data_IF_531971758139
#
_entry.id   IF_531971758139
#
_cell.length_a   1.000
_cell.length_b   1.000
_cell.length_c   1.000
_cell.angle_alpha   90.00
_cell.angle_beta   90.00
_cell.angle_gamma   90.00
#
_symmetry.space_group_name_H-M   'P 1'
#
loop_
_entity.id
_entity.type
_entity.pdbx_description
1 polymer ?
#
# COMPACT_ATOMS: atom_id res chain seq x y z
N UNK A 1 -25.07 -33.26 -10.96
CA UNK A 1 -24.02 -32.78 -11.64
C UNK A 1 -23.33 -32.06 -10.08
N UNK A 2 -22.16 -31.97 -9.99
CA UNK A 2 -21.56 -31.48 -8.91
C UNK A 2 -20.97 -30.51 -8.87
N UNK A 3 -21.76 -29.48 -7.88
CA UNK A 3 -21.74 -28.54 -7.98
C UNK A 3 -20.18 -27.82 -7.97
N UNK A 4 -19.47 -26.62 -8.18
CA UNK A 4 -17.95 -26.29 -8.27
C UNK A 4 -17.84 -25.98 -6.89
N UNK A 5 -16.55 -26.32 -6.65
CA UNK A 5 -16.21 -26.47 -5.03
C UNK A 5 -16.52 -24.80 -4.65
N UNK A 6 -15.85 -24.10 -5.21
CA UNK A 6 -15.93 -22.49 -5.21
C UNK A 6 -17.74 -22.32 -4.36
N UNK A 7 -18.42 -22.91 -5.01
CA UNK A 7 -19.87 -22.61 -4.71
C UNK A 7 -20.32 -23.46 -3.44
N UNK A 8 -19.82 -24.26 -3.17
CA UNK A 8 -20.25 -25.30 -2.14
C UNK A 8 -19.58 -25.43 -1.41
N UNK A 9 -18.60 -25.16 -0.88
CA UNK A 9 -17.65 -24.88 0.44
C UNK A 9 -18.03 -23.55 1.05
N UNK A 10 -18.29 -23.69 2.39
CA UNK A 10 -18.54 -22.17 2.77
C UNK A 10 -17.57 -21.22 3.23
N UNK A 11 -16.30 -21.25 3.05
CA UNK A 11 -15.14 -20.57 3.18
C UNK A 11 -15.12 -20.11 1.82
N UNK A 12 -15.14 -21.08 0.64
CA UNK A 12 -14.65 -21.04 -0.75
C UNK A 12 -16.04 -20.18 -1.30
N UNK A 13 -17.43 -20.09 -0.76
CA UNK A 13 -17.89 -19.22 -1.15
C UNK A 13 -18.47 -18.12 -0.78
N UNK A 14 -17.45 -17.56 0.92
CA UNK A 14 -17.60 -16.28 0.84
C UNK A 14 -16.65 -15.50 0.33
N UNK A 15 -15.61 -15.98 -0.18
CA UNK A 15 -14.50 -15.58 -1.20
C UNK A 15 -14.70 -15.29 -2.64
N UNK A 16 -15.98 -16.53 -2.91
CA UNK A 16 -16.52 -16.53 -4.16
C UNK A 16 -17.25 -14.80 -4.57
N UNK A 17 -18.39 -14.91 -3.38
CA UNK A 17 -19.12 -14.12 -3.60
C UNK A 17 -18.85 -12.54 -3.21
N UNK A 18 -17.20 -12.40 -2.63
CA UNK A 18 -16.70 -11.21 -2.47
C UNK A 18 -16.09 -10.81 -3.79
N UNK A 19 -15.44 -11.95 -4.63
CA UNK A 19 -14.61 -11.56 -5.50
C UNK A 19 -14.60 -11.99 -6.41
N UNK A 20 -15.30 -13.16 -7.06
CA UNK A 20 -15.58 -13.52 -8.49
C UNK A 20 -17.50 -13.39 -8.73
N UNK A 21 -18.30 -13.58 -8.19
CA UNK A 21 -19.14 -12.89 -8.22
C UNK A 21 -20.24 -11.87 -8.12
N UNK A 22 -18.98 -10.91 -7.61
CA UNK A 22 -19.65 -9.58 -7.46
C UNK A 22 -20.16 -8.55 -8.83
N UNK A 23 -21.58 -8.84 -8.28
CA UNK A 23 -22.34 -8.04 -9.13
C UNK A 23 -21.67 -6.68 -9.50
N UNK A 24 -21.20 -6.46 -11.30
CA UNK A 24 -20.24 -4.83 -11.75
C UNK A 24 -21.29 -4.99 -12.82
N UNK A 25 -21.39 -3.11 -13.22
CA UNK A 25 -22.02 -3.12 -14.22
C UNK A 25 -21.14 -3.39 -15.20
N UNK A 26 -22.33 -3.59 -16.62
CA UNK A 26 -21.63 -4.07 -17.86
C UNK A 26 -20.62 -2.83 -18.67
N UNK A 27 -20.47 -2.15 -17.92
CA UNK A 27 -20.20 -1.00 -19.06
C UNK A 27 -18.84 -0.15 -18.49
N UNK A 28 -18.58 -0.71 -17.74
CA UNK A 28 -17.04 -0.48 -16.81
C UNK A 28 -16.08 -0.87 -18.10
N UNK A 29 -14.85 0.06 -17.53
CA UNK A 29 -14.16 0.31 -18.67
C UNK A 29 -12.31 -0.47 -17.71
N UNK A 30 -11.56 -1.18 -18.75
CA UNK A 30 -10.35 -1.33 -18.12
C UNK A 30 -9.59 -0.08 -16.92
N UNK A 31 -10.17 1.09 -16.86
CA UNK A 31 -9.88 1.82 -15.80
C UNK A 31 -10.02 1.16 -14.18
N UNK A 32 -11.45 0.53 -14.10
CA UNK A 32 -11.54 -0.28 -13.16
C UNK A 32 -10.82 -1.10 -12.58
N UNK A 33 -9.88 -1.52 -13.59
CA UNK A 33 -9.24 -2.48 -13.38
C UNK A 33 -7.70 -2.28 -12.25
N UNK A 34 -7.70 -1.24 -11.96
CA UNK A 34 -6.60 -0.46 -11.24
C UNK A 34 -6.75 -1.01 -9.64
N UNK A 35 -8.14 -1.25 -8.65
CA UNK A 35 -8.01 -1.30 -8.14
C UNK A 35 -7.28 -3.16 -7.66
N UNK A 36 -7.82 -4.10 -8.16
CA UNK A 36 -7.31 -5.38 -8.15
C UNK A 36 -5.92 -5.11 -8.75
N UNK A 37 -4.72 -4.21 -9.24
CA UNK A 37 -3.74 -4.62 -9.56
C UNK A 37 -3.10 -3.92 -8.74
N UNK A 38 -3.62 -2.93 -7.85
CA UNK A 38 -3.41 -2.15 -6.36
C UNK A 38 -3.44 -3.72 -5.32
N UNK A 39 -4.37 -4.47 -5.09
CA UNK A 39 -4.26 -5.65 -4.48
C UNK A 39 -2.96 -6.67 -4.73
N UNK A 40 -3.20 -7.00 -6.32
CA UNK A 40 -1.69 -7.59 -6.56
C UNK A 40 -0.31 -6.91 -6.31
N UNK A 41 -0.54 -5.76 -6.45
CA UNK A 41 0.82 -4.93 -6.03
C UNK A 41 1.23 -4.92 -4.62
N UNK A 42 -0.31 -4.80 -3.85
CA UNK A 42 0.19 -5.14 -1.88
C UNK A 42 0.63 -6.58 -2.04
N UNK A 43 0.21 -7.31 -2.41
CA UNK A 43 0.61 -8.71 -2.32
C UNK A 43 1.82 -8.90 -2.24
N UNK A 44 2.52 -8.65 -3.83
CA UNK A 44 3.59 -8.55 -4.23
C UNK A 44 5.10 -7.97 -3.41
N UNK A 45 4.35 -6.69 -2.40
CA UNK A 45 5.39 -6.03 -2.12
C UNK A 45 5.44 -6.38 -0.32
N UNK A 46 4.03 -7.15 0.07
CA UNK A 46 4.50 -7.59 1.58
C UNK A 46 4.92 -9.32 1.33
N UNK A 47 4.98 -10.54 0.30
CA UNK A 47 5.80 -11.01 -0.11
C UNK A 47 7.53 -10.69 -0.34
N UNK A 48 7.72 -10.14 -0.90
CA UNK A 48 9.41 -9.50 -1.32
C UNK A 48 9.85 -8.98 -0.11
N UNK A 49 9.08 -7.99 0.54
CA UNK A 49 9.79 -7.54 1.76
C UNK A 49 9.55 -8.46 2.94
N UNK A 50 9.08 -9.49 3.17
CA UNK A 50 8.80 -10.90 4.05
C UNK A 50 10.40 -10.95 3.89
N UNK A 51 10.62 -11.47 2.78
CA UNK A 51 11.89 -12.28 2.89
C UNK A 51 13.21 -11.35 2.50
N UNK A 52 13.05 -9.76 2.30
CA UNK A 52 14.16 -8.50 2.61
C UNK A 52 14.10 -8.92 4.03
N UNK A 53 13.42 -8.69 4.88
CA UNK A 53 13.32 -8.46 6.14
C UNK A 53 14.36 -9.70 6.96
N UNK A 54 14.43 -10.72 6.08
CA UNK A 54 15.39 -11.42 6.47
C UNK A 54 16.32 -12.06 6.78
N UNK A 55 17.23 -10.45 6.54
CA UNK A 55 18.42 -10.32 5.54
C UNK A 55 18.77 -8.80 5.53
N UNK A 56 17.83 -8.14 6.18
CA UNK A 56 18.47 -6.64 6.05
C UNK A 56 18.22 -6.32 7.88
N UNK A 57 19.28 -5.59 8.01
CA UNK A 57 19.88 -5.01 9.22
C UNK A 57 19.62 -3.73 9.47
N UNK A 58 18.87 -3.63 10.82
CA UNK A 58 18.38 -1.75 10.97
C UNK A 58 19.71 -1.46 11.89
N UNK A 59 20.46 -1.03 11.36
CA UNK A 59 21.50 -0.30 12.04
C UNK A 59 22.28 0.68 11.18
N UNK A 60 22.84 1.77 11.80
CA UNK A 60 23.17 3.00 10.46
C UNK A 60 24.58 2.46 9.76
N UNK A 61 25.37 1.40 10.62
CA UNK A 61 26.70 1.18 10.33
C UNK A 61 26.79 -0.41 9.54
N UNK A 62 24.91 -0.85 9.07
CA UNK A 62 25.19 -2.26 8.83
C UNK A 62 24.21 -2.22 7.54
N UNK A 63 23.16 -1.47 7.82
CA UNK A 63 21.90 -0.88 6.52
C UNK A 63 22.24 -1.52 5.52
N UNK A 64 22.42 -0.26 5.05
CA UNK A 64 23.81 -0.22 3.50
C UNK A 64 24.52 -1.68 3.00
N UNK A 65 25.21 -1.85 3.86
CA UNK A 65 26.21 -3.29 3.25
C UNK A 65 25.01 -4.35 3.38
N UNK A 66 23.92 -4.09 4.72
CA UNK A 66 23.04 -5.46 4.43
C UNK A 66 22.44 -5.62 2.50
N UNK A 67 21.60 -4.48 2.28
CA UNK A 67 21.11 -4.30 1.09
C UNK A 67 22.26 -5.09 0.16
N UNK A 68 23.49 -4.53 0.15
CA UNK A 68 23.85 -4.66 -0.79
C UNK A 68 24.75 -6.52 -0.91
N UNK A 69 24.83 -7.04 0.69
CA UNK A 69 24.60 -7.98 0.64
C UNK A 69 23.85 -9.09 -0.01
N UNK A 70 22.33 -8.75 0.53
CA UNK A 70 20.74 -9.34 -0.61
C UNK A 70 21.02 -9.35 -2.04
N UNK A 71 21.82 -7.96 -2.53
CA UNK A 71 21.85 -7.93 -3.63
C UNK A 71 23.24 -8.63 -4.51
N UNK A 72 24.18 -9.01 -4.11
CA UNK A 72 25.20 -9.60 -4.22
C UNK A 72 25.67 -11.08 -3.72
N UNK A 73 24.73 -11.50 -2.54
CA UNK A 73 25.29 -12.85 -2.30
C UNK A 73 23.97 -13.81 -2.06
N UNK A 74 22.96 -13.01 -1.35
CA UNK A 74 21.89 -13.76 -1.33
C UNK A 74 21.06 -14.76 -2.41
N UNK A 75 20.80 -15.91 -2.85
CA UNK A 75 20.11 -16.11 -3.93
C UNK A 75 18.77 -15.41 -4.45
N UNK A 76 19.34 -14.96 -5.99
CA UNK A 76 17.68 -14.08 -6.21
C UNK A 76 17.26 -12.94 -5.41
N UNK A 77 18.04 -12.46 -4.14
CA UNK A 77 18.60 -11.40 -3.62
C UNK A 77 18.11 -10.05 -4.56
N UNK A 78 19.45 -10.26 -5.19
CA UNK A 78 18.79 -8.97 -6.41
C UNK A 78 17.49 -8.92 -7.33
N UNK A 79 16.83 -9.66 -7.35
CA UNK A 79 15.60 -9.85 -7.97
C UNK A 79 14.31 -9.66 -6.93
N UNK A 80 14.82 -10.11 -5.49
CA UNK A 80 13.71 -9.55 -4.69
C UNK A 80 13.63 -7.97 -4.18
N UNK A 81 14.89 -7.27 -4.38
CA UNK A 81 14.57 -6.39 -3.94
C UNK A 81 14.48 -5.32 -5.10
N UNK A 82 15.24 -5.66 -6.67
CA UNK A 82 14.61 -5.00 -7.54
C UNK A 82 12.92 -5.07 -7.51
N UNK A 83 12.37 -5.87 -7.62
CA UNK A 83 11.02 -6.36 -7.38
C UNK A 83 9.98 -5.44 -6.18
N UNK A 84 10.22 -5.37 -5.59
CA UNK A 84 10.51 -4.69 -4.05
C UNK A 84 10.36 -2.93 -3.82
N UNK A 85 11.31 -2.46 -5.05
CA UNK A 85 11.66 -1.18 -5.01
C UNK A 85 11.01 -0.38 -6.53
N UNK A 86 11.20 -1.05 -7.45
CA UNK A 86 9.95 -1.40 -9.04
C UNK A 86 9.26 -1.31 -8.50
N UNK A 87 8.46 -2.22 -7.83
CA UNK A 87 6.60 -2.81 -7.44
C UNK A 87 6.66 -1.86 -6.41
N UNK A 88 7.07 -0.45 -5.54
CA UNK A 88 6.47 0.71 -5.13
C UNK A 88 6.14 1.32 -6.33
N UNK A 89 6.92 1.77 -7.31
CA UNK A 89 6.52 2.96 -8.21
C UNK A 89 5.70 2.56 -9.09
N UNK A 90 5.13 1.22 -9.11
CA UNK A 90 4.31 1.00 -10.09
C UNK A 90 2.81 0.71 -9.16
N UNK A 91 3.04 0.52 -7.91
CA UNK A 91 2.35 0.73 -7.15
C UNK A 91 1.83 1.87 -6.94
N UNK A 92 2.31 3.14 -7.03
CA UNK A 92 1.67 4.57 -7.08
C UNK A 92 0.91 4.79 -8.29
N UNK A 93 2.22 4.12 -9.75
CA UNK A 93 1.77 4.57 -10.88
C UNK A 93 -0.01 3.85 -10.69
N UNK A 94 -0.35 2.52 -10.33
CA UNK A 94 -1.74 2.20 -10.25
C UNK A 94 -2.74 3.13 -9.22
N UNK A 95 -2.18 3.71 -8.15
CA UNK A 95 -2.61 4.03 -7.70
C UNK A 95 -3.12 5.78 -7.74
N UNK A 96 -2.45 6.15 -8.30
CA UNK A 96 -2.64 7.63 -9.04
C UNK A 96 -3.47 7.34 -10.05
N UNK A 97 -3.55 6.22 -10.94
CA UNK A 97 -4.70 6.39 -11.92
C UNK A 97 -6.43 6.00 -11.38
N UNK A 98 -6.14 5.08 -9.94
CA UNK A 98 -7.10 4.52 -9.50
C UNK A 98 -8.00 5.62 -8.76
N UNK A 99 -7.12 6.64 -8.27
CA UNK A 99 -7.59 7.72 -7.56
C UNK A 99 -8.57 9.28 -8.72
N UNK A 100 -7.60 9.36 -10.02
CA UNK A 100 -7.89 10.03 -11.11
C UNK A 100 -8.90 9.77 -11.72
N UNK A 101 -9.23 8.38 -11.63
CA UNK A 101 -10.82 7.74 -12.58
C UNK A 101 -11.38 7.60 -11.25
N UNK A 102 -11.27 7.82 -9.56
CA UNK A 102 -12.19 8.34 -9.06
C UNK A 102 -12.71 9.71 -8.76
N UNK A 103 -12.39 10.23 -8.88
CA UNK A 103 -12.18 12.03 -9.53
C UNK A 103 -12.86 12.05 -10.63
N UNK A 104 -12.23 12.00 -11.87
CA UNK A 104 -13.09 12.05 -13.26
C UNK A 104 -14.43 11.65 -13.40
N UNK A 105 -14.82 10.24 -12.84
CA UNK A 105 -16.09 9.67 -13.08
C UNK A 105 -17.24 10.01 -12.31
N UNK A 106 -16.48 10.82 -10.68
CA UNK A 106 -17.51 10.53 -9.48
C UNK A 106 -17.98 10.16 -8.43
N UNK A 107 -16.75 9.06 -8.36
CA UNK A 107 -16.93 7.96 -7.60
C UNK A 107 -16.41 8.18 -6.07
N UNK A 108 -16.34 9.19 -5.49
CA UNK A 108 -16.54 10.50 -4.37
C UNK A 108 -17.74 10.42 -4.24
N UNK A 109 -18.53 10.48 -4.45
CA UNK A 109 -19.72 10.60 -4.20
C UNK A 109 -20.29 9.32 -2.97
N UNK A 110 -19.58 8.03 -3.35
CA UNK A 110 -19.70 6.60 -2.51
C UNK A 110 -18.74 7.32 -1.28
N UNK A 111 -19.10 7.87 -0.19
CA UNK A 111 -18.29 9.20 1.15
C UNK A 111 -17.77 8.21 1.79
N UNK A 112 -18.55 6.62 1.93
CA UNK A 112 -16.88 5.58 2.85
C UNK A 112 -16.34 4.87 2.37
N UNK A 113 -16.37 4.70 0.74
CA UNK A 113 -15.58 3.76 0.02
C UNK A 113 -14.45 4.73 -0.40
N UNK A 114 -14.99 6.46 -0.37
CA UNK A 114 -13.77 6.97 -0.58
C UNK A 114 -12.41 7.82 0.38
N UNK A 115 -13.61 8.15 1.68
CA UNK A 115 -12.94 8.21 2.92
C UNK A 115 -11.65 7.50 3.17
N UNK A 116 -11.89 6.10 3.24
CA UNK A 116 -10.80 4.75 3.53
C UNK A 116 -10.18 4.92 2.41
N UNK A 117 -10.13 4.84 0.91
CA UNK A 117 -9.21 5.01 0.68
C UNK A 117 -8.46 5.98 0.64
N UNK A 118 -8.92 7.46 0.82
CA UNK A 118 -7.87 8.34 1.14
C UNK A 118 -6.96 8.34 2.08
N UNK A 119 -7.66 7.21 3.22
CA UNK A 119 -6.88 6.79 4.73
C UNK A 119 -5.67 6.17 4.05
N UNK A 120 -5.82 4.88 2.91
CA UNK A 120 -5.01 4.00 2.35
C UNK A 120 -3.91 4.62 1.92
N UNK A 121 -4.47 5.55 0.97
CA UNK A 121 -3.26 6.73 0.80
C UNK A 121 -2.37 7.13 1.46
N UNK A 122 -2.77 7.72 2.83
CA UNK A 122 -1.38 8.75 3.32
C UNK A 122 -0.99 7.20 3.99
N UNK A 123 -1.33 6.31 4.49
CA UNK A 123 -0.91 4.88 4.92
C UNK A 123 0.03 4.33 4.02
N UNK A 124 -0.26 4.42 2.74
CA UNK A 124 1.29 3.86 1.62
C UNK A 124 1.82 4.79 1.58
N UNK A 125 1.79 6.53 1.27
CA UNK A 125 3.02 7.37 0.99
C UNK A 125 3.94 7.48 2.31
N UNK A 126 3.18 6.95 3.83
CA UNK A 126 4.18 7.06 4.74
C UNK A 126 4.58 5.56 4.95
N UNK A 127 4.32 4.33 3.91
CA UNK A 127 4.91 2.98 4.19
C UNK A 127 6.00 3.09 2.59
N UNK A 128 5.87 3.71 1.95
CA UNK A 128 6.68 4.01 0.80
C UNK A 128 7.98 4.88 1.57
N UNK A 129 7.64 6.22 1.89
CA UNK A 129 8.41 6.96 2.51
C UNK A 129 9.54 6.15 3.72
N UNK A 130 9.49 5.91 4.31
CA UNK A 130 10.03 4.95 5.30
C UNK A 130 10.86 3.37 4.60
N UNK A 131 10.28 3.15 3.73
CA UNK A 131 10.68 1.75 3.02
C UNK A 131 12.08 2.56 2.17
N UNK A 132 12.03 3.97 1.69
CA UNK A 132 13.07 4.26 0.98
C UNK A 132 14.05 4.98 2.05
N UNK A 133 13.63 4.80 2.88
CA UNK A 133 14.89 5.44 4.37
C UNK A 133 15.67 4.12 4.67
N UNK A 134 15.40 2.62 4.28
CA UNK A 134 15.94 2.05 5.05
C UNK A 134 17.16 1.54 4.50
N UNK A 135 17.51 1.59 3.60
CA UNK A 135 18.72 1.71 3.05
C UNK A 135 19.83 2.32 3.01
N UNK A 136 19.73 3.57 4.00
CA UNK A 136 20.51 4.43 4.98
C UNK A 136 21.59 4.38 3.84
N UNK A 137 21.52 5.30 2.09
CA UNK A 137 22.30 5.85 1.31
C UNK A 137 21.87 7.40 1.62
N UNK A 138 23.01 8.08 0.93
CA UNK A 138 22.71 9.44 0.92
C UNK A 138 21.03 10.41 0.58
N UNK A 139 20.64 9.66 -0.34
CA UNK A 139 18.77 10.09 -0.87
C UNK A 139 18.39 9.63 0.72
N UNK A 140 18.46 8.96 1.27
CA UNK A 140 17.88 8.02 2.43
C UNK A 140 17.67 8.88 3.77
N UNK A 141 18.70 9.52 4.28
CA UNK A 141 19.48 10.19 5.59
C UNK A 141 18.97 11.78 4.84
N UNK A 142 18.83 11.91 3.65
CA UNK A 142 18.88 13.61 3.43
C UNK A 142 16.92 13.49 3.05
N UNK A 143 16.64 12.50 3.03
CA UNK A 143 15.07 12.81 2.50
C UNK A 143 13.98 12.96 3.84
N UNK A 144 15.17 11.63 4.70
CA UNK A 144 14.49 11.80 6.20
C UNK A 144 14.37 13.21 6.93
N UNK A 145 15.65 13.53 6.89
CA UNK A 145 16.00 14.59 7.70
C UNK A 145 14.98 15.77 6.96
N UNK A 146 14.76 16.01 5.83
CA UNK A 146 13.89 17.06 5.11
C UNK A 146 12.26 16.78 5.48
N UNK A 147 12.21 15.51 4.93
CA UNK A 147 10.55 15.32 4.94
C UNK A 147 10.19 15.46 6.62
N UNK A 148 10.86 14.80 7.59
CA UNK A 148 10.36 14.73 8.81
C UNK A 148 10.58 16.13 9.78
N UNK A 149 11.88 17.15 9.49
CA UNK A 149 11.67 18.34 9.77
C UNK A 149 10.50 19.35 9.18
N UNK A 150 9.78 19.06 8.20
CA UNK A 150 8.75 20.10 7.82
C UNK A 150 7.39 19.61 9.00
N UNK A 151 7.62 18.45 10.18
CA UNK A 151 6.96 18.00 11.37
C UNK A 151 7.01 19.87 12.23
N UNK A 152 8.02 20.38 12.03
CA UNK A 152 8.56 21.51 13.40
C UNK A 152 7.73 22.83 12.64
N UNK A 153 7.07 22.79 11.31
CA UNK A 153 6.14 23.86 10.93
C UNK A 153 4.61 23.50 12.19
N UNK A 154 4.52 22.90 12.81
CA UNK A 154 3.41 22.77 13.14
C UNK A 154 3.52 23.80 14.96
N UNK A 155 2.78 24.68 15.00
CA UNK A 155 2.72 25.41 16.17
C UNK A 155 2.71 24.98 17.35
N UNK A 156 3.76 25.18 18.28
CA UNK A 156 4.10 24.89 19.95
C UNK A 156 4.83 23.55 20.12
N UNK A 157 4.36 22.81 19.19
CA UNK A 157 4.70 20.98 19.14
C UNK A 157 5.87 20.49 17.90
N UNK A 158 5.68 21.65 16.95
CA UNK A 158 6.76 20.84 15.97
C UNK A 158 7.80 20.50 16.24
N UNK A 159 8.83 20.78 17.03
CA UNK A 159 9.99 20.67 17.43
C UNK A 159 10.39 19.50 18.08
N UNK A 160 9.05 19.74 19.27
CA UNK A 160 8.74 17.97 19.90
C UNK A 160 8.34 16.65 19.43
N UNK A 161 7.65 16.76 18.18
CA UNK A 161 7.02 16.16 16.82
C UNK A 161 8.58 15.52 16.39
N UNK A 162 9.27 16.73 15.94
CA UNK A 162 10.75 15.96 15.20
C UNK A 162 11.59 15.47 16.12
N UNK A 163 11.82 15.74 17.48
CA UNK A 163 12.41 14.94 18.18
C UNK A 163 11.77 13.68 18.89
N UNK A 164 10.53 13.31 18.77
CA UNK A 164 10.16 12.34 18.97
C UNK A 164 9.96 11.46 17.94
N UNK A 165 9.79 12.02 16.25
CA UNK A 165 10.09 11.29 15.60
C UNK A 165 11.57 10.32 15.26
N UNK A 166 12.38 11.18 15.60
CA UNK A 166 13.88 10.93 15.43
C UNK A 166 14.41 9.99 16.74
N UNK A 167 13.71 10.48 17.62
CA UNK A 167 14.38 9.05 18.50
C UNK A 167 15.66 10.15 19.40
N UNK A 168 15.68 11.43 19.31
CA UNK A 168 17.10 12.03 19.40
C UNK A 168 16.41 13.28 18.99
N UNK A 169 18.03 14.11 19.09
CA UNK A 169 18.37 15.53 18.28
C UNK A 169 18.84 15.92 17.40
N UNK A 170 19.21 14.10 16.33
CA UNK A 170 18.96 14.30 14.75
C UNK A 170 18.40 12.98 14.39
N UNK A 171 18.39 12.62 12.96
CA UNK A 171 18.28 11.69 12.01
C UNK A 171 19.54 10.91 12.71
N UNK A 172 19.14 9.64 13.10
CA UNK A 172 20.58 8.42 13.42
C UNK A 172 19.74 7.09 13.59
N UNK A 173 20.42 6.22 14.13
CA UNK A 173 20.44 5.12 14.37
C UNK A 173 18.43 4.55 15.10
N UNK A 174 18.32 5.66 16.20
CA UNK A 174 16.90 5.57 16.87
C UNK A 174 15.67 5.27 15.48
N UNK A 175 15.91 6.29 14.87
CA UNK A 175 15.01 6.79 13.71
C UNK A 175 15.13 5.71 12.38
N UNK A 176 15.93 5.29 12.28
CA UNK A 176 16.12 4.01 11.34
C UNK A 176 15.67 2.78 11.92
N UNK A 177 15.90 2.22 12.94
CA UNK A 177 14.96 1.26 14.23
C UNK A 177 13.35 1.43 13.86
N UNK A 178 12.76 2.74 14.14
CA UNK A 178 11.79 2.74 14.04
C UNK A 178 10.60 3.23 12.72
N UNK A 179 11.54 3.60 11.85
CA UNK A 179 11.08 3.47 10.75
C UNK A 179 11.44 1.76 9.96
N UNK A 180 12.43 1.37 10.65
CA UNK A 180 11.69 -0.42 10.20
C UNK A 180 10.37 -1.03 10.83
N UNK A 181 10.84 -0.57 11.59
CA UNK A 181 9.48 -1.34 12.79
C UNK A 181 8.01 -0.69 11.89
N UNK A 182 8.01 0.05 11.49
CA UNK A 182 6.36 0.78 11.26
C UNK A 182 6.43 0.68 9.70
N UNK A 183 7.55 1.00 9.07
CA UNK A 183 7.26 0.09 7.22
C UNK A 183 7.27 -1.58 7.59
N UNK A 184 7.92 -2.61 8.08
CA UNK A 184 6.86 -3.71 8.37
C UNK A 184 5.74 -3.79 8.32
N UNK A 185 5.26 -3.14 9.47
CA UNK A 185 3.91 -3.17 10.47
C UNK A 185 2.97 -2.52 9.31
N UNK A 186 3.12 -1.59 8.65
CA UNK A 186 2.15 -0.84 8.07
C UNK A 186 1.26 -1.64 7.03
N UNK A 187 2.17 -2.15 5.79
CA UNK A 187 1.64 -3.16 4.75
C UNK A 187 0.57 -3.93 5.88
N UNK A 188 0.73 -4.36 6.55
CA UNK A 188 -0.73 -4.88 7.21
C UNK A 188 -1.36 -3.99 7.83
N UNK A 189 -1.76 -3.14 8.15
CA UNK A 189 -2.27 -2.07 8.48
C UNK A 189 -3.01 -1.84 7.11
N UNK A 190 -2.68 -1.58 6.28
CA UNK A 190 -3.56 -1.59 4.84
C UNK A 190 -3.76 -2.11 4.44
N UNK A 191 -3.41 -3.32 4.69
CA UNK A 191 -4.30 -4.82 3.77
C UNK A 191 -5.57 -4.85 4.74
N UNK A 192 -5.54 -4.58 5.86
CA UNK A 192 -6.41 -4.51 6.79
C UNK A 192 -7.42 -3.19 6.27
N UNK A 193 -7.32 -2.34 5.96
CA UNK A 193 -7.68 -0.98 5.47
C UNK A 193 -8.73 -1.28 4.40
N UNK A 194 -7.93 -1.95 3.00
CA UNK A 194 -8.45 -2.42 1.85
C UNK A 194 -9.19 -3.59 1.96
N UNK A 195 -9.22 -4.15 2.64
CA UNK A 195 -10.54 -5.66 3.06
C UNK A 195 -11.81 -4.35 3.66
N UNK A 196 -11.76 -3.20 4.79
CA UNK A 196 -13.03 -2.25 5.01
C UNK A 196 -13.52 -1.31 3.58
N UNK A 197 -12.33 -1.21 3.05
CA UNK A 197 -12.57 -0.23 1.71
C UNK A 197 -13.39 -1.24 0.79
N UNK A 198 -13.38 -2.58 0.80
CA UNK A 198 -13.98 -3.48 -0.58
C UNK A 198 -15.22 -3.82 0.20
N UNK A 199 -15.62 -3.86 1.92
CA UNK A 199 -16.46 -4.11 2.38
C UNK A 199 -17.63 -2.99 2.23
N UNK A 200 -17.10 -1.98 1.98
CA UNK A 200 -18.08 -0.62 1.57
C UNK A 200 -18.28 -0.49 0.37
N UNK A 201 -17.35 -0.92 -0.57
CA UNK A 201 -17.38 -1.01 -2.20
C UNK A 201 -18.80 -1.96 -2.12
N UNK A 202 -18.99 -2.87 -1.38
CA UNK A 202 -19.63 -4.07 -1.65
C UNK A 202 -21.42 -3.60 -1.28
N UNK A 203 -21.09 -2.97 -0.62
CA UNK A 203 -22.33 -2.18 0.21
C UNK A 203 -23.12 -1.24 -1.16
N UNK A 204 -22.61 -0.26 -1.22
CA UNK A 204 -22.99 0.54 -2.72
C UNK A 204 -22.90 -0.49 -4.06
N UNK A 205 -22.28 -1.06 -4.53
CA UNK A 205 -21.47 -1.36 -5.23
C UNK A 205 -20.32 -0.51 -5.94
N UNK A 206 -19.79 -1.00 -7.28
CA UNK A 206 -18.81 -0.30 -8.03
C UNK A 206 -19.65 0.96 -8.88
N UNK A 207 -19.05 2.18 -8.88
CA UNK A 207 -19.71 3.13 -10.02
C UNK A 207 -19.72 2.45 -11.52
N UNK A 208 -19.74 3.59 -12.64
CA UNK A 208 -20.21 3.33 -13.95
C UNK A 208 -19.55 5.09 -14.64
N UNK A 209 -18.91 4.46 -15.77
CA UNK A 209 -18.50 5.89 -16.73
C UNK A 209 -20.02 6.75 -16.96
N UNK A 210 -21.23 6.49 -16.43
CA UNK A 210 -22.16 7.63 -16.63
C UNK A 210 -23.08 8.04 -15.49
N UNK A 211 -22.13 7.21 -13.99
CA UNK A 211 -22.65 7.87 -13.22
C UNK A 211 -23.98 7.47 -13.14
N UNK A 212 -24.84 6.44 -13.67
CA UNK A 212 -26.04 6.36 -13.75
C UNK A 212 -26.52 4.97 -12.37
N UNK A 213 -27.74 4.57 -11.82
CA UNK A 213 -28.08 3.25 -11.74
C UNK A 213 -27.99 2.25 -12.59
N UNK A 214 -27.28 1.24 -12.06
CA UNK A 214 -26.57 0.37 -13.12
C UNK A 214 -27.60 -0.67 -12.05
N UNK A 215 -28.64 -0.56 -11.59
CA UNK A 215 -29.50 -1.86 -10.83
C UNK A 215 -29.86 -3.19 -11.92
N UNK A 216 -30.26 -2.66 -12.84
CA UNK A 216 -30.80 -3.31 -14.16
C UNK A 216 -29.55 -4.25 -14.92
N UNK A 217 -28.39 -3.38 -14.95
CA UNK A 217 -27.57 -3.96 -16.05
C UNK A 217 -26.07 -4.31 -15.20
N UNK A 218 -26.19 -5.37 -14.48
CA UNK A 218 -25.09 -5.87 -13.40
C UNK A 218 -24.86 -7.45 -14.24
N UNK A 219 -23.87 -7.28 -13.92
CA UNK A 219 -23.27 -8.88 -14.63
C UNK A 219 -22.22 -9.56 -13.49
N UNK A 220 -22.64 -10.77 -13.20
CA UNK A 220 -21.14 -11.41 -11.97
C UNK A 220 -19.69 -11.47 -12.22
#
# INVERSE_FOLDING_TARGET
>A
MNKPLRTSHPLFKIANNALVDLPAPVNISAWWNFGSLLGLCLGVQIVTGLFLAMHYTAHVDMAFSSVAHICRDVNYGWLLRTLHANGASFFFICLYLHTGRGMYYGSYVFMYTWMIGVIILFLVMGTAFMGYVLPWGQMSFWGATVITNLLSAVPYLGIDLVQWVWGGFAVDNATLTRFFTIHFLLPFIVAAAVMIHLLFLHQTGSNNPLGLSSDVDKIP
#
